data_IF_935364620174
#
_entry.id   IF_935364620174
#
_cell.length_a   1.000
_cell.length_b   1.000
_cell.length_c   1.000
_cell.angle_alpha   90.00
_cell.angle_beta   90.00
_cell.angle_gamma   90.00
#
_symmetry.space_group_name_H-M   'P 1'
#
loop_
_entity.id
_entity.type
_entity.pdbx_description
1 polymer ?
#
# COMPACT_ATOMS: atom_id res chain seq x y z
N UNK A 1 -0.90 24.87 5.33
CA UNK A 1 0.66 25.46 6.21
C UNK A 1 1.64 24.39 4.72
N UNK A 2 2.33 25.34 3.90
CA UNK A 2 3.89 24.35 3.70
C UNK A 2 4.91 24.52 4.66
N UNK A 3 5.21 22.94 4.79
CA UNK A 3 6.61 22.75 5.65
C UNK A 3 7.52 22.84 4.70
N UNK A 4 8.50 23.72 4.70
CA UNK A 4 9.42 23.41 4.20
C UNK A 4 10.84 22.62 5.00
N UNK A 5 11.70 21.87 4.67
CA UNK A 5 12.77 21.21 4.86
C UNK A 5 14.47 21.55 4.52
N UNK A 6 15.09 21.69 4.96
CA UNK A 6 16.54 21.64 4.66
C UNK A 6 16.87 20.24 4.62
N UNK A 7 17.71 19.84 3.50
CA UNK A 7 18.31 18.49 3.40
C UNK A 7 19.75 19.04 2.77
N UNK A 8 20.61 17.67 3.32
CA UNK A 8 21.84 17.81 2.41
C UNK A 8 21.76 16.74 1.65
N UNK A 9 22.91 16.59 0.30
CA UNK A 9 22.74 15.28 -0.89
C UNK A 9 24.01 14.53 -0.07
N UNK A 10 23.64 13.44 0.06
CA UNK A 10 24.79 12.66 0.63
C UNK A 10 25.16 11.64 -0.87
N UNK A 11 24.15 11.50 -1.53
CA UNK A 11 25.28 10.78 -2.64
C UNK A 11 24.17 11.25 -4.24
N UNK A 12 24.79 11.95 -4.78
CA UNK A 12 24.37 12.74 -5.56
C UNK A 12 24.01 11.60 -7.20
N UNK A 13 23.45 12.30 -8.01
CA UNK A 13 22.70 11.78 -9.38
C UNK A 13 21.85 12.30 -10.19
N UNK A 14 21.34 11.79 -11.38
CA UNK A 14 20.44 12.43 -12.13
C UNK A 14 18.98 12.28 -11.43
N UNK A 15 18.18 13.42 -11.27
CA UNK A 15 17.29 13.54 -10.72
C UNK A 15 16.03 13.97 -11.93
N UNK A 16 14.96 12.99 -12.59
CA UNK A 16 13.98 13.48 -13.40
C UNK A 16 12.83 13.78 -12.56
N UNK A 17 11.93 14.12 -13.45
CA UNK A 17 10.20 14.23 -13.03
C UNK A 17 9.90 12.95 -12.29
N UNK A 18 8.70 13.49 -11.30
CA UNK A 18 7.81 12.59 -11.27
C UNK A 18 8.36 11.35 -10.55
N UNK A 19 9.73 11.67 -9.83
CA UNK A 19 10.38 10.30 -9.00
C UNK A 19 9.91 9.79 -8.21
N UNK A 20 9.79 8.72 -7.05
CA UNK A 20 8.81 8.33 -5.92
C UNK A 20 9.61 8.86 -4.86
N UNK A 21 9.02 9.42 -3.96
CA UNK A 21 9.88 9.83 -2.52
C UNK A 21 9.54 8.72 -1.63
N UNK A 22 10.14 7.72 -1.14
CA UNK A 22 10.26 7.05 0.05
C UNK A 22 10.99 7.75 1.64
N UNK A 23 10.22 7.74 2.73
CA UNK A 23 11.08 8.19 3.82
C UNK A 23 11.44 7.21 4.63
N UNK A 24 12.70 6.49 4.86
CA UNK A 24 13.90 5.73 6.03
C UNK A 24 12.73 5.62 7.21
N UNK A 25 12.24 4.56 7.38
CA UNK A 25 12.05 4.29 8.73
C UNK A 25 10.35 4.50 8.80
N UNK A 26 9.93 5.31 7.99
CA UNK A 26 8.11 5.45 7.60
C UNK A 26 7.84 6.89 7.95
N UNK A 27 5.98 6.94 7.75
CA UNK A 27 5.68 7.95 8.44
C UNK A 27 5.55 8.90 7.30
N UNK A 28 5.01 9.21 5.88
CA UNK A 28 4.48 9.64 4.83
C UNK A 28 3.26 8.96 5.29
N UNK A 29 2.44 10.39 5.48
CA UNK A 29 0.92 9.72 6.02
C UNK A 29 -0.06 10.18 4.83
N UNK A 30 -0.35 9.21 3.77
CA UNK A 30 -1.24 8.53 2.78
C UNK A 30 -2.18 7.92 3.22
N UNK A 31 -3.61 8.37 3.08
CA UNK A 31 -4.79 7.65 3.21
C UNK A 31 -4.16 5.47 2.48
N UNK A 32 -4.79 4.72 3.11
CA UNK A 32 -4.72 3.75 2.88
C UNK A 32 -4.75 3.26 1.16
N UNK A 33 -6.03 4.19 0.90
CA UNK A 33 -6.58 4.10 -0.40
C UNK A 33 -6.85 5.39 -1.06
N UNK A 34 -6.20 5.78 -2.03
CA UNK A 34 -6.38 7.09 -3.05
C UNK A 34 -7.96 6.72 -3.49
N UNK A 35 -8.46 7.85 -3.57
CA UNK A 35 -9.47 8.32 -4.95
C UNK A 35 -8.97 7.17 -6.09
N UNK A 36 -8.06 7.00 -6.83
CA UNK A 36 -7.68 6.52 -7.90
C UNK A 36 -7.50 5.17 -7.39
N UNK A 37 -7.24 4.52 -6.36
CA UNK A 37 -7.48 3.09 -6.25
C UNK A 37 -9.26 2.45 -5.83
N UNK A 38 -9.54 3.79 -5.75
CA UNK A 38 -11.18 3.04 -5.43
C UNK A 38 -11.65 3.02 -6.95
N UNK A 39 -11.40 4.07 -8.09
CA UNK A 39 -11.96 3.82 -8.92
C UNK A 39 -10.99 2.30 -9.97
N UNK A 40 -9.85 2.09 -9.66
CA UNK A 40 -8.97 0.72 -9.94
C UNK A 40 -9.64 -0.20 -9.48
N UNK A 41 -10.52 -0.18 -8.32
CA UNK A 41 -10.89 -1.46 -7.65
C UNK A 41 -12.55 -1.59 -8.66
N UNK A 42 -12.96 -0.94 -8.98
CA UNK A 42 -14.21 -1.02 -9.68
C UNK A 42 -13.84 -1.45 -11.18
N UNK A 43 -12.92 -0.63 -11.58
CA UNK A 43 -12.29 -1.43 -12.99
C UNK A 43 -11.67 -2.95 -13.00
N UNK A 44 -10.78 -3.67 -11.89
CA UNK A 44 -10.54 -4.77 -11.64
C UNK A 44 -11.69 -5.69 -11.54
N UNK A 45 -13.14 -5.03 -10.96
CA UNK A 45 -14.33 -5.88 -11.04
C UNK A 45 -14.60 -6.26 -12.08
N UNK A 46 -14.97 -5.03 -12.69
CA UNK A 46 -15.50 -5.11 -14.29
C UNK A 46 -14.59 -6.30 -15.14
N UNK A 47 -13.56 -6.40 -15.18
CA UNK A 47 -12.33 -7.53 -15.72
C UNK A 47 -12.21 -8.77 -15.17
N UNK A 48 -12.94 -8.93 -14.03
CA UNK A 48 -13.28 -9.99 -12.98
C UNK A 48 -11.79 -10.59 -12.76
N UNK A 49 -10.98 -9.83 -11.72
CA UNK A 49 -9.70 -10.15 -11.71
C UNK A 49 -9.61 -11.10 -10.10
N UNK A 50 -8.98 -12.37 -10.20
CA UNK A 50 -9.08 -13.64 -9.38
C UNK A 50 -7.88 -12.28 -8.05
N UNK A 51 -7.18 -12.08 -8.43
CA UNK A 51 -6.34 -11.33 -7.29
C UNK A 51 -6.35 -9.86 -7.51
N UNK A 52 -6.28 -9.05 -5.96
CA UNK A 52 -6.59 -7.36 -6.05
C UNK A 52 -4.92 -7.60 -5.12
N UNK A 53 -4.35 -6.59 -5.39
CA UNK A 53 -2.93 -6.39 -4.78
C UNK A 53 -3.17 -4.95 -4.31
N UNK A 54 -2.55 -5.17 -2.79
CA UNK A 54 -3.11 -3.45 -2.39
C UNK A 54 -1.44 -3.37 -1.93
N UNK A 55 -1.13 -1.95 -2.33
CA UNK A 55 0.47 -1.30 -1.74
C UNK A 55 0.01 -0.52 -0.73
N UNK A 56 1.03 -0.74 -0.08
CA UNK A 56 1.61 0.20 1.39
C UNK A 56 0.29 0.18 2.45
N UNK A 57 -0.32 -1.41 2.62
CA UNK A 57 -1.28 -1.75 3.52
C UNK A 57 -0.20 -1.34 5.15
N UNK A 58 -1.05 -0.54 5.82
CA UNK A 58 -0.76 0.01 7.30
C UNK A 58 -1.35 -1.21 8.57
N UNK A 59 -2.10 -1.80 7.88
CA UNK A 59 -3.10 -2.80 9.27
C UNK A 59 -3.68 -3.75 8.19
N UNK A 60 -4.61 -4.46 9.15
CA UNK A 60 -5.67 -5.27 8.72
C UNK A 60 -6.42 -4.50 8.22
N UNK A 61 -6.74 -3.00 8.72
CA UNK A 61 -8.28 -2.23 8.22
C UNK A 61 -8.11 -1.31 7.10
N UNK A 62 -6.58 -1.60 6.17
CA UNK A 62 -6.69 -1.26 5.34
C UNK A 62 -6.67 -2.47 3.93
N UNK A 63 -6.43 -3.12 4.29
CA UNK A 63 -6.53 -4.77 3.38
C UNK A 63 -8.23 -5.29 3.13
N UNK A 64 -8.72 -4.61 4.95
CA UNK A 64 -10.36 -5.03 4.73
C UNK A 64 -11.38 -4.03 4.22
N UNK A 65 -10.62 -2.80 4.22
CA UNK A 65 -11.56 -1.63 3.44
C UNK A 65 -11.45 -1.78 1.70
N UNK A 66 -10.43 -2.75 1.63
CA UNK A 66 -10.09 -2.78 0.08
C UNK A 66 -11.47 -4.36 -0.43
N UNK A 67 -11.18 -4.79 0.87
CA UNK A 67 -11.93 -5.95 0.28
C UNK A 67 -13.60 -5.75 0.33
N UNK A 68 -13.69 -4.79 1.33
CA UNK A 68 -15.48 -4.42 1.32
C UNK A 68 -15.56 -3.60 0.11
N UNK A 69 -14.93 -2.22 -0.89
CA UNK A 69 -14.83 -1.96 -1.93
C UNK A 69 -14.83 -3.04 -2.89
N UNK A 70 -14.10 -3.80 -3.01
CA UNK A 70 -14.23 -5.10 -4.26
C UNK A 70 -15.53 -5.52 -4.24
N UNK A 71 -15.63 -6.28 -3.10
CA UNK A 71 -17.13 -6.79 -2.42
C UNK A 71 -18.09 -5.88 -3.26
N UNK A 72 -18.12 -5.09 -2.93
CA UNK A 72 -19.28 -3.58 -2.77
C UNK A 72 -19.35 -3.49 -4.66
N UNK A 73 -18.02 -3.54 -5.68
CA UNK A 73 -18.25 -3.38 -6.88
C UNK A 73 -18.73 -4.77 -7.38
N UNK A 74 -18.63 -5.62 -6.56
CA UNK A 74 -18.92 -7.09 -7.45
C UNK A 74 -17.85 -7.91 -7.99
N UNK A 75 -17.06 -7.99 -7.42
CA UNK A 75 -15.60 -8.82 -7.42
C UNK A 75 -15.17 -9.42 -6.06
N UNK A 76 -14.97 -10.71 -5.95
CA UNK A 76 -14.86 -11.68 -4.99
C UNK A 76 -12.99 -12.20 -5.03
N UNK A 77 -12.44 -11.07 -5.29
CA UNK A 77 -10.72 -11.70 -5.40
C UNK A 77 -10.26 -11.68 -3.88
N UNK A 78 -9.01 -12.61 -4.55
CA UNK A 78 -8.16 -13.17 -3.20
C UNK A 78 -7.13 -11.52 -2.87
N UNK A 79 -7.08 -11.28 -1.23
CA UNK A 79 -6.32 -10.06 -1.90
C UNK A 79 -4.65 -10.33 -1.30
N UNK A 80 -3.59 -10.11 -1.56
CA UNK A 80 -2.28 -9.88 -1.99
C UNK A 80 -1.75 -8.77 -1.07
N UNK A 81 -1.77 -8.76 0.05
CA UNK A 81 -0.63 -7.67 0.70
C UNK A 81 0.82 -7.52 0.66
N UNK A 82 1.11 -6.19 -0.20
CA UNK A 82 2.27 -5.98 -0.45
C UNK A 82 2.92 -5.26 0.45
N UNK A 83 3.88 -6.32 1.13
CA UNK A 83 4.68 -5.18 2.84
C UNK A 83 5.64 -5.08 1.91
N UNK A 84 5.33 -3.17 2.03
CA UNK A 84 6.70 -2.73 2.43
C UNK A 84 6.87 -1.38 3.37
N UNK A 85 6.02 -1.44 4.28
CA UNK A 85 6.06 -0.74 5.31
C UNK A 85 7.02 -1.11 6.59
N UNK A 86 8.21 -0.48 6.42
CA UNK A 86 8.76 -0.73 8.15
C UNK A 86 8.12 -0.84 9.34
N UNK A 87 6.77 -0.01 9.41
CA UNK A 87 5.91 -0.18 10.56
C UNK A 87 5.22 -1.88 10.11
N UNK A 88 4.72 -1.84 9.36
CA UNK A 88 4.04 -3.07 9.12
C UNK A 88 5.32 -4.71 9.48
N UNK A 89 6.15 -4.63 9.53
CA UNK A 89 7.41 -5.48 9.87
C UNK A 89 8.36 -5.44 10.80
N UNK A 90 7.64 -3.81 12.02
CA UNK A 90 8.08 -3.85 13.01
C UNK A 90 8.46 -4.57 14.05
N UNK A 91 7.44 -5.76 14.32
CA UNK A 91 7.23 -6.78 15.22
C UNK A 91 6.22 -7.72 14.84
N UNK A 92 6.36 -8.82 15.38
CA UNK A 92 5.61 -10.30 15.17
C UNK A 92 3.92 -9.80 14.81
N UNK A 93 3.32 -8.97 16.32
CA UNK A 93 1.74 -8.44 15.85
C UNK A 93 1.57 -7.76 15.13
N UNK A 94 2.32 -7.20 14.13
CA UNK A 94 1.81 -5.98 13.40
C UNK A 94 2.00 -6.61 11.88
N UNK A 95 2.88 -7.92 12.19
CA UNK A 95 3.28 -9.08 10.79
C UNK A 95 1.96 -9.61 11.17
N UNK A 96 1.55 -10.38 11.94
CA UNK A 96 0.44 -10.91 11.88
C UNK A 96 -1.01 -10.67 11.50
N UNK A 97 -0.79 -9.38 12.21
CA UNK A 97 -2.31 -8.20 11.50
C UNK A 97 -2.48 -8.44 9.95
N UNK A 98 -1.54 -8.24 9.12
CA UNK A 98 -1.32 -7.92 8.14
C UNK A 98 -1.56 -9.74 7.41
N UNK A 99 -0.91 -10.56 8.07
CA UNK A 99 -0.88 -11.96 7.20
C UNK A 99 -2.47 -11.99 7.78
N UNK A 100 -3.15 -12.38 8.68
CA UNK A 100 -4.43 -12.73 9.13
C UNK A 100 -5.38 -12.12 8.20
N UNK A 101 -5.12 -10.44 7.74
CA UNK A 101 -6.54 -10.23 7.01
C UNK A 101 -6.07 -10.12 5.29
N UNK A 102 -5.13 -10.99 5.09
CA UNK A 102 -4.15 -11.42 2.98
C UNK A 102 -4.67 -12.50 3.01
N UNK A 103 -4.96 -13.06 1.49
CA UNK A 103 -4.94 -14.02 1.31
C UNK A 103 -3.42 -15.12 0.60
N UNK A 104 -2.45 -13.61 0.43
CA UNK A 104 -1.27 -13.81 0.77
C UNK A 104 -0.44 -12.69 0.51
N UNK A 105 1.02 -13.41 0.99
CA UNK A 105 1.70 -12.09 1.45
C UNK A 105 2.98 -12.32 0.25
N UNK A 106 3.24 -10.61 -0.18
CA UNK A 106 3.76 -10.38 -1.48
C UNK A 106 5.09 -9.59 -0.34
N UNK A 107 6.08 -10.25 -0.47
CA UNK A 107 7.07 -9.36 0.63
C UNK A 107 8.22 -8.73 -0.53
N UNK A 108 8.38 -7.04 -0.36
CA UNK A 108 8.69 -6.13 -1.32
C UNK A 108 10.35 -5.97 -0.49
N UNK A 109 10.74 -6.76 -1.50
CA UNK A 109 12.84 -6.10 -1.36
C UNK A 109 12.70 -4.58 -1.34
N UNK A 110 13.02 -3.43 -0.64
CA UNK A 110 13.70 -2.39 -0.70
C UNK A 110 14.81 -2.24 -1.70
#
# INVERSE_FOLDING_TARGET
MVQKFSTEVTVGGPLSNNKGINKLGGGLSADALTEKDKADIITAARIGVDFLAVSFPRSSADLNYARELAQQAGLNAKIVAKVERAETVANDEAMDDIILASDVINGCSW
#
